data_IF_813238070275
#
_entry.id   IF_813238070275
#
_cell.length_a   1.000
_cell.length_b   1.000
_cell.length_c   1.000
_cell.angle_alpha   90.00
_cell.angle_beta   90.00
_cell.angle_gamma   90.00
#
_symmetry.space_group_name_H-M   'P 1'
#
loop_
_entity.id
_entity.type
_entity.pdbx_description
1 polymer ?
#
# COMPACT_ATOMS: atom_id res chain seq x y z
N UNK A 1 -0.98 4.85 -34.36
CA UNK A 1 -1.57 5.01 -33.06
C UNK A 1 -1.26 3.36 -32.10
N UNK A 2 -1.62 2.92 -31.18
CA UNK A 2 -1.52 1.86 -30.19
C UNK A 2 -3.04 1.84 -29.24
N UNK A 3 -3.66 1.69 -30.42
CA UNK A 3 -4.82 1.60 -30.23
C UNK A 3 -5.72 0.76 -29.28
N UNK A 4 -5.08 -0.80 -28.59
CA UNK A 4 -5.48 -1.85 -27.42
C UNK A 4 -3.88 -2.13 -26.87
N UNK A 5 -2.86 -1.09 -27.09
CA UNK A 5 -1.85 -1.70 -26.21
C UNK A 5 -1.57 -1.20 -24.92
N UNK A 6 -1.96 -1.95 -23.82
CA UNK A 6 -1.53 -1.63 -22.26
C UNK A 6 -0.64 -1.32 -21.94
N UNK A 7 0.07 -1.24 -20.71
CA UNK A 7 1.28 -0.72 -20.01
C UNK A 7 2.07 -2.26 -19.99
N UNK A 8 1.00 -2.88 -20.14
CA UNK A 8 2.18 -4.44 -20.34
C UNK A 8 2.70 -5.17 -21.83
N UNK A 9 2.13 -3.68 -22.99
CA UNK A 9 2.82 -4.42 -24.10
C UNK A 9 3.73 -3.04 -24.45
N UNK A 10 4.49 -2.62 -23.62
CA UNK A 10 5.67 -1.46 -23.80
C UNK A 10 6.98 -2.48 -24.55
N UNK A 11 7.40 -3.58 -24.17
CA UNK A 11 8.27 -4.32 -24.90
C UNK A 11 8.45 -5.00 -26.02
N UNK A 12 6.87 -4.39 -26.18
CA UNK A 12 7.14 -5.28 -27.95
C UNK A 12 7.41 -4.16 -29.16
N UNK A 13 8.11 -4.76 -29.95
CA UNK A 13 8.88 -4.04 -30.70
C UNK A 13 7.63 -2.78 -31.71
N UNK A 14 7.17 -1.87 -31.49
CA UNK A 14 6.42 -1.06 -32.60
C UNK A 14 4.88 -1.04 -32.50
N UNK A 15 3.77 -0.49 -32.88
CA UNK A 15 1.97 -0.71 -32.96
C UNK A 15 1.99 -1.98 -33.52
N UNK A 16 2.01 -3.23 -32.67
CA UNK A 16 1.25 -4.03 -33.51
C UNK A 16 -0.20 -4.11 -32.82
N UNK A 17 -0.99 -4.61 -34.09
CA UNK A 17 -2.24 -5.08 -33.60
C UNK A 17 -2.45 -6.04 -32.17
N UNK A 18 -3.43 -5.73 -31.27
CA UNK A 18 -4.11 -5.94 -30.57
C UNK A 18 -5.06 -6.62 -30.10
N UNK A 19 -5.48 -7.91 -29.43
CA UNK A 19 -6.97 -8.37 -29.36
C UNK A 19 -7.47 -7.42 -28.36
N UNK A 20 -8.73 -7.03 -28.60
CA UNK A 20 -9.60 -6.76 -27.03
C UNK A 20 -9.80 -7.68 -26.31
N UNK A 21 -9.27 -7.52 -25.23
CA UNK A 21 -8.89 -8.67 -24.43
C UNK A 21 -10.12 -8.50 -22.99
N UNK A 22 -10.62 -9.57 -22.81
CA UNK A 22 -12.34 -9.80 -21.72
C UNK A 22 -11.42 -9.55 -20.03
N UNK A 23 -10.40 -10.09 -19.96
CA UNK A 23 -9.52 -9.12 -18.61
C UNK A 23 -7.97 -8.61 -18.82
N UNK A 24 -8.21 -7.98 -17.94
CA UNK A 24 -6.76 -6.88 -18.01
C UNK A 24 -5.84 -7.40 -17.29
N UNK A 25 -4.54 -7.15 -17.47
CA UNK A 25 -3.58 -7.71 -16.33
C UNK A 25 -3.45 -6.83 -15.05
N UNK A 26 -3.38 -7.68 -14.02
CA UNK A 26 -3.51 -7.05 -12.61
C UNK A 26 -2.57 -5.96 -12.56
N UNK A 27 -2.72 -4.85 -10.97
CA UNK A 27 -1.95 -4.06 -10.93
C UNK A 27 -0.07 -4.70 -11.01
N UNK A 28 -0.18 -5.95 -10.19
CA UNK A 28 1.02 -7.06 -9.85
C UNK A 28 1.49 -7.28 -10.85
N UNK A 29 1.17 -7.43 -12.15
CA UNK A 29 1.44 -7.83 -13.21
C UNK A 29 2.40 -6.73 -13.66
N UNK A 30 1.55 -5.44 -14.02
CA UNK A 30 1.43 -4.56 -14.65
C UNK A 30 2.73 -3.71 -14.15
N UNK A 31 3.11 -3.80 -13.13
CA UNK A 31 4.22 -3.21 -12.12
C UNK A 31 5.17 -3.36 -11.53
N UNK A 32 6.38 -3.21 -11.82
CA UNK A 32 6.94 -3.86 -10.87
C UNK A 32 7.32 -3.32 -9.55
N UNK A 33 7.43 -1.90 -8.78
CA UNK A 33 7.16 -1.18 -8.53
C UNK A 33 5.70 -1.88 -7.47
N UNK A 34 4.30 -1.95 -7.84
CA UNK A 34 3.47 -2.51 -6.75
C UNK A 34 3.56 -3.59 -6.12
N UNK A 35 4.43 -4.51 -6.73
CA UNK A 35 5.25 -6.00 -6.16
C UNK A 35 6.22 -5.76 -4.76
N UNK A 36 6.85 -4.83 -5.32
CA UNK A 36 8.02 -4.33 -4.72
C UNK A 36 7.42 -4.04 -3.16
N UNK A 37 6.66 -3.08 -3.31
CA UNK A 37 5.99 -2.45 -2.21
C UNK A 37 4.95 -3.51 -1.37
N UNK A 38 4.47 -4.13 -2.24
CA UNK A 38 3.47 -5.13 -1.63
C UNK A 38 4.32 -6.28 -0.81
N UNK A 39 5.05 -6.85 -0.94
CA UNK A 39 6.64 -7.80 -0.66
C UNK A 39 6.98 -6.96 0.71
N UNK A 40 7.19 -5.60 0.71
CA UNK A 40 7.91 -5.01 1.66
C UNK A 40 6.95 -5.18 3.02
N UNK A 41 5.68 -4.58 2.40
CA UNK A 41 4.23 -4.94 3.57
C UNK A 41 4.67 -6.17 4.51
N UNK A 42 4.84 -7.39 3.30
CA UNK A 42 5.11 -8.96 4.16
C UNK A 42 6.25 -8.46 4.51
N UNK A 43 7.33 -8.33 4.18
CA UNK A 43 8.72 -8.61 4.97
C UNK A 43 8.29 -7.74 6.53
N UNK A 44 7.85 -6.33 6.59
CA UNK A 44 7.44 -6.03 7.43
C UNK A 44 6.40 -6.80 8.65
N UNK A 45 5.44 -7.39 8.08
CA UNK A 45 4.80 -8.58 8.84
C UNK A 45 5.66 -9.50 9.86
N UNK A 46 6.08 -9.85 9.10
CA UNK A 46 7.43 -11.34 9.14
C UNK A 46 8.39 -10.75 10.12
N UNK A 47 8.60 -9.46 10.43
CA UNK A 47 9.65 -8.45 10.95
C UNK A 47 8.91 -8.34 12.25
N UNK A 48 7.96 -7.91 12.62
CA UNK A 48 7.47 -7.31 13.48
C UNK A 48 6.19 -8.53 14.16
N UNK A 49 6.29 -9.76 13.46
CA UNK A 49 5.82 -10.88 14.17
C UNK A 49 7.25 -11.84 14.64
N UNK A 50 8.55 -11.77 14.41
CA UNK A 50 9.63 -12.02 14.75
C UNK A 50 10.46 -11.44 15.87
N UNK A 51 10.22 -10.00 15.73
CA UNK A 51 10.11 -8.96 16.72
C UNK A 51 9.46 -9.53 17.89
N UNK A 52 8.32 -9.65 18.43
CA UNK A 52 7.31 -10.58 19.03
C UNK A 52 8.04 -11.36 19.94
N UNK A 53 8.07 -12.47 18.93
CA UNK A 53 8.69 -14.05 19.43
C UNK A 53 10.08 -13.41 20.10
N UNK A 54 11.00 -13.10 19.54
CA UNK A 54 12.28 -12.58 20.40
C UNK A 54 11.91 -11.74 21.85
N UNK A 55 11.16 -10.75 21.77
CA UNK A 55 10.66 -10.07 23.30
C UNK A 55 9.97 -11.32 24.02
N UNK A 56 9.07 -12.48 23.31
CA UNK A 56 8.56 -13.30 24.81
C UNK A 56 9.86 -13.87 25.18
N UNK A 57 10.46 -14.33 24.13
CA UNK A 57 12.43 -15.33 24.34
C UNK A 57 12.55 -14.72 25.38
N UNK A 58 12.92 -13.34 25.53
CA UNK A 58 13.89 -12.70 26.45
C UNK A 58 13.15 -12.15 27.88
N UNK A 59 11.76 -12.41 27.64
CA UNK A 59 10.82 -12.22 29.05
C UNK A 59 10.83 -13.56 29.63
N UNK A 60 11.71 -15.07 29.36
CA UNK A 60 11.63 -16.19 30.03
C UNK A 60 10.81 -17.23 28.92
N UNK A 61 10.62 -16.97 27.68
CA UNK A 61 9.87 -17.71 26.79
C UNK A 61 8.76 -18.38 26.79
N UNK A 62 7.83 -17.93 28.26
CA UNK A 62 6.39 -18.55 28.01
C UNK A 62 5.30 -17.42 27.40
N UNK A 63 5.32 -18.59 26.41
CA UNK A 63 3.84 -18.11 25.63
C UNK A 63 2.79 -18.11 25.71
N UNK A 64 2.64 -19.18 26.77
CA UNK A 64 1.03 -19.33 26.76
C UNK A 64 0.78 -18.06 27.98
N UNK A 65 1.82 -17.71 29.09
CA UNK A 65 2.01 -16.67 30.00
C UNK A 65 1.45 -14.98 29.12
N UNK A 66 2.03 -14.83 28.21
CA UNK A 66 2.00 -13.78 27.21
C UNK A 66 0.42 -13.82 26.91
N UNK A 67 0.29 -14.88 26.22
CA UNK A 67 -1.36 -15.34 25.70
C UNK A 67 -2.19 -15.01 26.91
N UNK A 68 -1.57 -15.71 28.09
CA UNK A 68 -2.84 -15.08 29.15
C UNK A 68 -2.93 -13.71 29.29
N UNK A 69 -1.78 -12.75 29.24
CA UNK A 69 -2.17 -11.43 29.90
C UNK A 69 -2.10 -10.60 28.87
N UNK A 70 -3.17 -11.04 27.49
CA UNK A 70 -4.19 -10.65 26.56
C UNK A 70 -4.72 -9.42 26.70
N UNK A 71 -4.63 -8.15 26.59
CA UNK A 71 -5.08 -6.57 26.29
C UNK A 71 -4.88 -6.10 25.07
N UNK A 72 -5.92 -4.70 24.68
CA UNK A 72 -5.70 -4.36 23.50
C UNK A 72 -4.71 -3.20 24.11
N UNK A 73 -4.88 -2.80 25.24
CA UNK A 73 -4.14 -1.94 26.05
C UNK A 73 -2.97 -2.39 27.08
N UNK A 74 -1.74 -1.59 26.80
CA UNK A 74 -0.44 -1.79 28.07
C UNK A 74 -1.47 -2.12 29.80
N UNK A 75 -1.18 -2.61 30.34
CA UNK A 75 -1.50 -2.76 31.50
C UNK A 75 -0.59 -3.16 32.79
N UNK A 76 -0.97 -2.77 33.79
CA UNK A 76 -0.28 -3.69 35.38
C UNK A 76 -0.14 -4.90 34.90
N UNK A 77 -0.88 -5.95 34.42
CA UNK A 77 -0.91 -7.35 34.42
C UNK A 77 -0.24 -7.78 32.87
N UNK A 78 0.25 -6.85 32.08
CA UNK A 78 0.58 -7.21 30.77
C UNK A 78 2.15 -7.81 30.86
N UNK A 79 2.40 -8.76 30.10
CA UNK A 79 3.67 -9.47 29.44
C UNK A 79 5.24 -8.36 29.65
N UNK A 80 6.03 -8.53 29.80
CA UNK A 80 6.82 -6.77 29.56
C UNK A 80 8.01 -7.19 29.81
N UNK A 81 8.85 -6.52 28.79
CA UNK A 81 10.59 -6.66 29.04
C UNK A 81 10.82 -5.51 29.21
N UNK A 82 11.42 -4.75 29.99
CA UNK A 82 12.22 -3.47 30.39
C UNK A 82 13.54 -3.87 30.56
N UNK A 83 14.34 -2.53 29.59
CA UNK A 83 15.59 -2.17 29.89
C UNK A 83 16.05 -1.18 30.50
N UNK A 84 16.83 -0.75 31.19
CA UNK A 84 17.23 0.99 31.67
C UNK A 84 18.25 1.61 30.93
N UNK A 85 18.35 3.07 30.79
CA UNK A 85 18.95 3.60 30.34
C UNK A 85 19.47 4.48 31.53
N UNK A 86 20.80 4.06 32.34
CA UNK A 86 21.10 5.25 32.74
C UNK A 86 21.31 6.75 32.65
N UNK A 87 21.28 7.35 33.88
CA UNK A 87 20.97 8.89 33.23
C UNK A 87 22.34 9.75 33.95
N UNK A 88 22.63 8.98 34.53
CA UNK A 88 24.03 9.42 35.32
C UNK A 88 25.33 9.15 35.43
N UNK A 89 25.05 7.46 34.33
CA UNK A 89 26.50 6.95 33.84
C UNK A 89 27.52 7.63 32.75
N UNK A 90 29.05 7.67 33.23
CA UNK A 90 29.71 7.62 32.06
C UNK A 90 29.34 7.31 30.61
N UNK A 91 28.73 6.23 30.39
CA UNK A 91 28.08 5.39 29.34
C UNK A 91 26.74 6.08 29.44
N UNK A 92 25.80 7.07 29.64
CA UNK A 92 24.59 6.84 29.31
C UNK A 92 24.39 7.46 27.92
N UNK A 93 25.29 7.65 27.03
CA UNK A 93 25.27 8.56 25.97
C UNK A 93 25.11 7.56 24.95
N UNK A 94 25.88 6.26 25.20
CA UNK A 94 26.01 4.71 24.34
C UNK A 94 24.17 4.69 24.78
N UNK A 95 23.84 3.95 25.55
CA UNK A 95 22.38 3.06 25.58
C UNK A 95 21.33 4.28 25.13
N UNK A 96 21.61 5.69 24.73
CA UNK A 96 20.76 6.50 24.05
C UNK A 96 21.15 6.70 22.44
N UNK A 97 22.14 6.20 21.90
CA UNK A 97 22.25 6.22 20.61
C UNK A 97 21.89 5.10 20.27
N UNK A 98 21.91 4.01 21.21
CA UNK A 98 21.09 2.65 21.01
C UNK A 98 19.78 2.09 20.87
N UNK A 99 19.35 3.07 21.95
CA UNK A 99 17.90 3.08 21.91
C UNK A 99 17.58 4.02 20.33
N UNK A 100 18.06 5.38 20.03
CA UNK A 100 17.12 5.64 19.25
C UNK A 100 17.58 4.82 17.95
N UNK A 101 18.97 4.18 17.49
CA UNK A 101 19.16 3.37 16.28
C UNK A 101 18.10 2.38 16.70
N UNK A 102 17.65 1.43 18.00
CA UNK A 102 16.30 0.62 17.70
C UNK A 102 15.11 1.71 17.20
N UNK A 103 15.06 2.60 17.71
CA UNK A 103 13.63 3.10 17.09
C UNK A 103 13.71 3.28 16.10
N UNK A 104 14.61 4.44 15.01
CA UNK A 104 14.74 4.32 13.72
C UNK A 104 14.39 2.99 12.94
N UNK A 105 15.40 1.56 13.46
CA UNK A 105 14.88 0.46 12.91
C UNK A 105 13.68 -0.31 12.95
N UNK A 106 12.59 0.01 14.14
CA UNK A 106 11.77 -0.17 14.17
C UNK A 106 10.15 0.50 13.43
N UNK A 107 10.76 2.04 13.97
CA UNK A 107 9.61 2.99 12.71
C UNK A 107 9.63 3.43 11.52
N UNK A 108 11.07 3.42 11.38
CA UNK A 108 11.66 3.96 10.42
C UNK A 108 10.81 2.79 8.85
N UNK A 109 10.97 1.90 8.58
CA UNK A 109 10.45 0.72 8.11
C UNK A 109 9.29 0.61 8.08
N UNK A 110 8.47 0.80 9.25
CA UNK A 110 6.74 0.71 9.50
C UNK A 110 6.44 2.55 8.29
N UNK A 111 7.41 3.46 8.55
CA UNK A 111 7.04 4.81 7.75
C UNK A 111 6.97 4.64 6.07
N UNK A 112 8.40 4.07 5.62
CA UNK A 112 8.67 3.61 4.59
C UNK A 112 7.64 3.06 3.64
N UNK A 113 6.98 1.70 4.53
CA UNK A 113 6.28 0.70 4.07
C UNK A 113 4.79 1.93 3.91
N UNK A 114 4.28 2.80 4.74
CA UNK A 114 2.88 3.40 4.53
C UNK A 114 3.21 4.12 3.73
N UNK A 115 3.84 5.14 3.54
CA UNK A 115 4.35 5.95 2.67
C UNK A 115 4.23 5.01 0.83
N UNK A 116 5.32 4.08 0.72
CA UNK A 116 5.55 3.75 -0.14
C UNK A 116 4.09 2.88 -0.88
N UNK A 117 3.10 1.97 0.25
CA UNK A 117 1.63 1.55 0.08
C UNK A 117 0.82 2.95 -1.12
N UNK A 118 0.98 4.04 -0.42
CA UNK A 118 0.84 5.45 -1.21
C UNK A 118 0.73 5.05 -3.12
N UNK A 119 1.55 5.13 -3.40
CA UNK A 119 2.18 4.63 -4.68
C UNK A 119 0.77 3.50 -5.28
N UNK A 120 0.83 2.62 -4.73
CA UNK A 120 0.02 1.55 -4.75
C UNK A 120 -1.85 2.20 -4.49
N UNK A 121 -1.39 2.62 -3.90
CA UNK A 121 -3.32 3.23 -3.94
C UNK A 121 -3.38 4.37 -5.13
N UNK A 122 -2.05 5.14 -5.43
CA UNK A 122 -2.82 6.04 -6.65
C UNK A 122 -2.78 5.51 -7.98
N UNK A 123 -2.02 4.74 -8.08
CA UNK A 123 -2.06 3.47 -9.24
C UNK A 123 -3.09 3.10 -9.30
N UNK A 124 -3.65 2.35 -8.13
CA UNK A 124 -5.25 1.73 -8.56
C UNK A 124 -6.35 2.73 -8.78
N UNK A 125 -6.17 4.05 -7.97
CA UNK A 125 -7.31 5.16 -8.13
C UNK A 125 -7.35 5.94 -9.71
N UNK A 126 -5.92 5.52 -10.08
CA UNK A 126 -5.81 6.34 -11.14
C UNK A 126 -6.48 5.09 -12.46
N UNK A 127 -6.16 3.95 -12.35
CA UNK A 127 -6.65 3.27 -13.45
C UNK A 127 -8.48 3.21 -13.05
N UNK A 128 -8.65 3.43 -11.58
CA UNK A 128 -10.35 3.21 -11.65
C UNK A 128 -10.59 4.12 -12.42
N UNK A 129 -10.28 5.74 -12.04
CA UNK A 129 -10.49 6.65 -13.58
C UNK A 129 -10.53 6.44 -14.46
N UNK A 130 -9.41 5.90 -14.85
CA UNK A 130 -9.05 6.09 -16.67
C UNK A 130 -10.68 4.78 -16.54
N UNK A 131 -10.68 3.77 -16.31
CA UNK A 131 -11.90 2.50 -16.77
C UNK A 131 -13.46 3.24 -16.43
N UNK A 132 -13.58 4.43 -15.55
CA UNK A 132 -15.11 5.27 -15.99
C UNK A 132 -15.41 5.59 -17.78
N UNK A 133 -13.97 5.62 -18.20
CA UNK A 133 -14.22 5.98 -20.21
C UNK A 133 -14.94 5.37 -20.62
N UNK A 134 -15.12 3.94 -19.91
CA UNK A 134 -16.43 2.86 -20.58
C UNK A 134 -17.54 2.80 -20.12
N UNK A 135 -17.63 3.48 -19.06
CA UNK A 135 -19.05 4.04 -18.28
C UNK A 135 -19.97 4.82 -18.83
N UNK A 136 -21.14 5.03 -18.26
CA UNK A 136 -22.38 5.60 -18.36
C UNK A 136 -21.57 7.11 -18.25
N UNK A 137 -20.92 7.44 -17.49
CA UNK A 137 -20.36 8.83 -16.77
C UNK A 137 -19.12 9.59 -17.38
N UNK A 138 -18.52 8.40 -18.02
CA UNK A 138 -17.38 8.94 -19.04
C UNK A 138 -16.27 9.39 -17.60
N UNK A 139 -15.08 9.36 -18.53
CA UNK A 139 -13.77 9.78 -17.69
C UNK A 139 -13.70 10.97 -17.95
N UNK A 140 -13.83 11.77 -16.28
CA UNK A 140 -13.62 13.46 -16.26
C UNK A 140 -12.43 13.52 -16.12
N UNK A 141 -11.67 14.83 -17.48
CA UNK A 141 -10.19 15.49 -16.96
C UNK A 141 -10.52 16.22 -15.91
N UNK A 142 -11.11 16.78 -15.49
CA UNK A 142 -11.35 18.08 -14.47
C UNK A 142 -11.90 17.81 -13.29
N UNK A 143 -11.87 17.22 -12.13
CA UNK A 143 -12.23 16.45 -11.18
C UNK A 143 -11.82 17.32 -9.81
N UNK A 144 -12.85 17.62 -8.58
CA UNK A 144 -12.08 18.68 -7.39
C UNK A 144 -10.59 17.13 -7.28
N UNK A 145 -9.24 17.28 -6.81
CA UNK A 145 -8.67 16.66 -6.29
C UNK A 145 -8.64 15.81 -4.94
N UNK A 146 -9.36 16.42 -3.79
CA UNK A 146 -10.51 16.21 -2.80
C UNK A 146 -10.87 15.31 -2.53
N UNK A 147 -12.38 15.31 -3.45
CA UNK A 147 -12.94 14.26 -4.10
C UNK A 147 -12.12 12.61 -4.28
N UNK A 148 -11.57 13.07 -5.80
CA UNK A 148 -10.84 12.14 -6.41
C UNK A 148 -9.98 10.75 -5.19
N UNK A 149 -9.15 11.75 -4.61
CA UNK A 149 -8.72 11.45 -3.32
C UNK A 149 -9.45 10.61 -2.00
N UNK A 150 -10.39 11.55 -1.57
CA UNK A 150 -11.18 11.06 -0.41
C UNK A 150 -12.26 9.85 -1.21
N UNK A 151 -13.03 9.96 -2.63
CA UNK A 151 -13.66 8.75 -2.74
C UNK A 151 -13.02 7.72 -3.30
N UNK A 152 -12.28 7.56 -2.68
CA UNK A 152 -10.94 6.37 -3.13
C UNK A 152 -11.10 5.33 -1.97
N UNK A 153 -11.64 4.20 -1.66
CA UNK A 153 -11.77 3.60 -0.11
C UNK A 153 -10.10 3.17 -0.17
N UNK A 154 -9.32 2.85 -0.68
CA UNK A 154 -8.10 2.13 -0.51
C UNK A 154 -7.21 3.49 -0.01
N UNK A 155 -7.29 4.83 -0.35
CA UNK A 155 -6.76 5.92 -0.11
C UNK A 155 -7.15 6.18 1.52
N UNK A 156 -8.44 6.02 1.74
CA UNK A 156 -9.17 6.54 3.37
C UNK A 156 -8.62 5.49 3.88
N UNK A 157 -8.74 4.30 3.59
CA UNK A 157 -7.94 3.27 4.41
C UNK A 157 -6.40 3.09 4.53
N UNK A 158 -5.59 4.17 3.94
CA UNK A 158 -4.42 3.83 4.18
C UNK A 158 -4.20 5.71 5.24
N UNK A 159 -4.85 6.53 4.76
CA UNK A 159 -4.98 7.47 5.68
C UNK A 159 -5.16 7.63 6.89
N UNK A 160 -6.13 6.46 7.10
CA UNK A 160 -6.39 5.89 8.86
C UNK A 160 -5.54 5.01 9.01
N UNK A 161 -4.61 4.02 8.48
CA UNK A 161 -3.96 3.45 8.56
C UNK A 161 -3.00 3.55 9.37
N UNK A 162 -2.07 5.14 8.35
CA UNK A 162 -1.03 5.40 8.88
C UNK A 162 -1.05 6.08 10.62
N UNK A 163 -1.82 6.37 10.95
CA UNK A 163 -2.17 7.37 12.51
C UNK A 163 -2.04 5.92 13.34
N UNK A 164 -3.13 5.27 12.95
CA UNK A 164 -3.48 4.08 13.63
C UNK A 164 -2.19 3.14 13.93
N UNK A 165 -1.61 2.71 12.97
CA UNK A 165 -0.51 1.38 12.93
C UNK A 165 0.64 2.31 13.81
N UNK A 166 0.99 3.76 13.97
CA UNK A 166 2.05 4.65 14.46
C UNK A 166 1.65 4.87 15.95
N UNK A 167 0.50 4.82 16.00
CA UNK A 167 -0.27 4.76 17.34
C UNK A 167 0.05 3.26 18.30
N UNK A 168 0.08 2.12 17.36
CA UNK A 168 -0.34 0.94 17.83
C UNK A 168 0.93 0.60 18.02
N UNK A 169 2.04 1.21 17.20
CA UNK A 169 3.73 0.85 17.61
C UNK A 169 3.96 1.69 18.83
N UNK A 170 3.43 2.53 19.26
CA UNK A 170 3.48 3.42 20.64
C UNK A 170 3.37 2.82 21.87
N UNK A 171 2.32 1.60 21.49
CA UNK A 171 1.63 1.15 22.87
C UNK A 171 2.56 0.09 22.53
N UNK A 172 3.21 -0.49 22.24
CA UNK A 172 4.35 -1.79 21.95
C UNK A 172 5.32 -1.13 22.79
N UNK A 173 5.47 -0.01 22.82
CA UNK A 173 6.71 0.53 23.22
C UNK A 173 6.79 1.54 24.71
N UNK A 174 7.11 1.73 25.60
CA UNK A 174 6.73 2.50 26.64
C UNK A 174 8.02 3.23 27.22
N UNK A 175 8.31 4.23 27.26
CA UNK A 175 9.20 5.29 28.10
C UNK A 175 8.90 4.81 30.04
N UNK A 176 9.24 4.62 30.70
CA UNK A 176 8.95 5.18 32.11
C UNK A 176 10.13 5.83 32.79
N UNK A 177 10.21 6.87 33.77
CA UNK A 177 11.05 7.05 34.61
C UNK A 177 11.07 6.50 36.16
N UNK A 178 12.45 6.26 36.49
CA UNK A 178 12.64 5.51 37.69
C UNK A 178 13.37 6.81 38.78
N UNK A 179 12.67 7.51 39.26
CA UNK A 179 13.46 8.31 40.41
C UNK A 179 14.09 7.28 41.79
N UNK A 180 15.37 7.68 42.50
CA UNK A 180 15.40 7.52 43.55
C UNK A 180 15.47 8.71 44.56
N UNK A 181 15.12 8.96 45.82
CA UNK A 181 14.88 10.10 46.10
C UNK A 181 15.01 11.74 45.58
N UNK A 182 13.81 11.22 44.49
CA UNK A 182 13.48 12.62 44.24
C UNK A 182 13.96 12.53 42.32
N UNK A 183 15.20 12.41 42.70
CA UNK A 183 16.40 12.31 41.17
C UNK A 183 16.03 11.14 40.51
N UNK A 184 15.60 11.90 39.11
CA UNK A 184 15.63 10.99 38.25
C UNK A 184 16.76 9.69 38.05
N UNK A 185 16.85 8.48 38.16
CA UNK A 185 18.08 7.76 37.98
C UNK A 185 18.40 7.46 36.55
N UNK A 186 17.45 6.83 36.10
CA UNK A 186 17.11 6.03 34.85
C UNK A 186 15.90 6.04 34.49
N UNK A 187 15.96 5.87 32.36
CA UNK A 187 14.89 5.72 32.01
C UNK A 187 14.86 4.25 31.87
N UNK A 188 13.32 3.59 32.08
CA UNK A 188 13.22 1.72 31.62
C UNK A 188 12.12 2.04 30.37
N UNK A 189 13.19 1.73 28.84
CA UNK A 189 12.23 1.27 27.68
C UNK A 189 11.68 -0.14 27.97
N UNK A 190 10.43 0.01 28.24
CA UNK A 190 9.19 -1.34 28.35
C UNK A 190 8.53 -1.37 26.62
N UNK A 191 8.88 -3.24 26.46
CA UNK A 191 8.38 -4.06 25.10
C UNK A 191 7.62 -4.79 25.61
N UNK A 192 6.08 -4.44 25.29
CA UNK A 192 5.00 -5.61 25.24
C UNK A 192 4.84 -6.12 24.27
N UNK A 193 4.90 -7.71 24.54
CA UNK A 193 4.93 -8.34 23.27
C UNK A 193 3.46 -8.45 22.80
N UNK A 194 2.78 -8.89 23.66
CA UNK A 194 0.89 -8.78 23.01
C UNK A 194 0.35 -7.27 22.23
N UNK A 195 1.04 -6.28 22.30
CA UNK A 195 0.89 -4.99 21.93
C UNK A 195 1.54 -5.13 20.09
N UNK A 196 2.73 -5.77 20.74
CA UNK A 196 3.62 -5.68 18.94
C UNK A 196 3.12 -6.72 18.04
N UNK A 197 2.31 -8.14 18.84
CA UNK A 197 1.27 -9.10 18.50
C UNK A 197 0.09 -8.01 17.73
N UNK A 198 -0.57 -7.64 18.04
CA UNK A 198 -1.87 -6.67 18.39
C UNK A 198 -1.57 -5.78 16.61
N UNK A 199 0.03 -5.26 16.61
CA UNK A 199 0.79 -4.47 15.69
C UNK A 199 0.62 -5.28 14.76
N UNK A 200 1.39 -6.19 14.59
CA UNK A 200 1.64 -7.44 13.82
C UNK A 200 0.19 -7.96 12.41
N UNK A 201 -0.62 -8.39 13.72
CA UNK A 201 -1.94 -8.44 13.47
C UNK A 201 -2.86 -7.30 12.31
N UNK A 202 -2.64 -5.92 13.00
CA UNK A 202 -3.01 -4.96 11.55
C UNK A 202 -2.08 -4.68 10.61
N UNK A 203 -0.82 -4.95 10.75
CA UNK A 203 -0.16 -4.97 9.26
C UNK A 203 -0.31 -5.72 8.74
N UNK A 204 -0.91 -7.08 9.23
CA UNK A 204 -1.39 -8.03 8.18
C UNK A 204 -2.54 -7.95 7.41
N UNK A 205 -3.00 -7.23 8.69
CA UNK A 205 -4.53 -7.12 7.61
C UNK A 205 -4.56 -5.87 6.50
N UNK A 206 -3.66 -5.29 6.92
CA UNK A 206 -3.28 -3.66 5.60
C UNK A 206 -2.57 -4.52 4.35
N UNK A 207 -1.50 -5.52 4.59
CA UNK A 207 -0.95 -6.38 3.83
C UNK A 207 -2.15 -6.87 2.35
N UNK A 208 -2.67 -7.37 3.29
CA UNK A 208 -3.63 -8.13 2.65
C UNK A 208 -4.87 -7.63 1.74
N UNK A 209 -4.70 -6.61 2.35
CA UNK A 209 -5.91 -5.74 1.31
C UNK A 209 -5.16 -5.17 0.45
N UNK A 210 -4.03 -4.96 0.58
CA UNK A 210 -2.79 -4.46 -0.39
C UNK A 210 -2.33 -5.38 -2.01
N UNK A 211 -2.41 -6.73 -0.89
CA UNK A 211 -1.87 -7.88 -2.13
C UNK A 211 -3.72 -8.22 -3.02
N UNK A 212 -4.57 -7.81 -2.18
CA UNK A 212 -5.79 -8.24 -2.75
C UNK A 212 -6.21 -7.79 -3.80
N UNK A 213 -6.37 -5.99 -3.82
CA UNK A 213 -6.32 -5.07 -4.50
C UNK A 213 -5.36 -4.89 -5.65
N UNK A 214 -4.12 -5.99 -5.58
CA UNK A 214 -3.12 -5.98 -6.19
C UNK A 214 -3.02 -6.77 -7.31
N UNK A 215 -3.88 -7.69 -6.98
CA UNK A 215 -3.43 -9.26 -7.44
C UNK A 215 -4.90 -9.37 -8.33
N UNK A 216 -6.38 -8.67 -7.92
CA UNK A 216 -7.64 -8.46 -8.28
C UNK A 216 -7.44 -7.90 -9.53
N UNK A 217 -7.22 -8.63 -10.96
CA UNK A 217 -7.23 -7.82 -12.06
C UNK A 217 -8.42 -7.44 -12.76
N UNK A 218 -8.65 -6.02 -13.63
CA UNK A 218 -9.35 -5.42 -14.02
C UNK A 218 -10.37 -6.04 -15.11
N UNK A 219 -11.68 -6.47 -15.32
CA UNK A 219 -12.50 -6.65 -15.87
C UNK A 219 -12.52 -5.75 -17.41
N UNK A 220 -13.13 -5.74 -18.36
CA UNK A 220 -12.91 -4.79 -19.84
C UNK A 220 -12.33 -5.13 -20.35
N UNK A 221 -12.53 -4.54 -21.65
CA UNK A 221 -11.92 -4.39 -23.09
C UNK A 221 -10.70 -3.43 -23.11
N UNK A 222 -11.48 -2.33 -22.06
CA UNK A 222 -10.23 -0.96 -22.19
C UNK A 222 -8.87 -1.48 -21.67
N UNK A 223 -7.57 -0.89 -22.37
CA UNK A 223 -6.39 -1.40 -22.28
C UNK A 223 -6.04 -0.80 -20.82
N UNK A 224 -5.26 -1.42 -19.64
CA UNK A 224 -4.66 -1.05 -18.56
C UNK A 224 -3.54 -0.24 -18.71
N UNK A 225 -3.77 1.10 -18.16
CA UNK A 225 -2.78 2.09 -17.86
C UNK A 225 -2.17 2.49 -17.10
N UNK A 226 -2.98 2.26 -15.36
CA UNK A 226 -2.60 2.06 -14.57
C UNK A 226 -1.64 3.87 -13.28
N UNK A 227 -2.29 4.10 -14.13
CA UNK A 227 -1.45 6.09 -13.95
C UNK A 227 -0.15 6.15 -14.90
N UNK A 228 0.36 5.85 -16.34
CA UNK A 228 1.28 5.42 -17.16
C UNK A 228 0.92 7.15 -17.93
N UNK A 229 1.25 7.69 -17.46
CA UNK A 229 0.90 8.99 -18.69
C UNK A 229 1.56 8.90 -19.91
N UNK A 230 2.46 8.20 -20.52
CA UNK A 230 2.59 8.00 -22.02
C UNK A 230 1.47 6.59 -22.37
N UNK A 231 1.15 5.74 -22.02
CA UNK A 231 0.46 4.75 -22.05
C UNK A 231 -0.86 5.38 -21.92
N UNK A 232 -1.30 6.30 -21.61
CA UNK A 232 -2.59 7.18 -21.35
C UNK A 232 -2.62 8.20 -22.71
N UNK A 233 -1.66 8.66 -22.77
CA UNK A 233 -1.55 9.51 -24.25
C UNK A 233 -1.48 9.54 -25.31
N UNK A 234 -0.91 7.72 -25.09
CA UNK A 234 -1.21 6.66 -26.68
C UNK A 234 -2.33 6.39 -27.09
N UNK A 235 -3.10 5.96 -25.93
CA UNK A 235 -4.49 5.90 -25.75
C UNK A 235 -5.84 7.00 -26.19
N UNK A 236 -5.52 7.91 -25.61
CA UNK A 236 -6.26 9.15 -25.45
C UNK A 236 -6.02 9.38 -27.16
N UNK A 237 -6.84 9.15 -28.02
CA UNK A 237 -6.39 9.80 -29.30
C UNK A 237 -7.74 11.21 -29.37
N UNK A 238 -8.81 11.43 -28.85
CA UNK A 238 -9.36 12.72 -28.52
C UNK A 238 -9.44 13.37 -27.07
N UNK A 239 -9.19 14.35 -26.96
CA UNK A 239 -9.32 14.92 -25.56
C UNK A 239 -10.11 15.93 -25.42
N UNK A 240 -10.92 15.77 -24.59
CA UNK A 240 -12.77 16.24 -23.92
C UNK A 240 -12.93 16.81 -22.54
N UNK A 241 -13.36 17.40 -22.29
CA UNK A 241 -13.64 17.32 -20.43
C UNK A 241 -14.26 16.33 -20.11
N UNK A 242 -15.11 15.30 -21.13
CA UNK A 242 -15.61 14.03 -20.40
C UNK A 242 -15.20 12.98 -21.94
N UNK A 243 -13.95 12.02 -21.32
CA UNK A 243 -14.17 11.44 -22.71
C UNK A 243 -14.61 9.96 -22.28
N UNK A 244 -15.18 9.35 -23.34
CA UNK A 244 -15.66 7.96 -23.47
C UNK A 244 -14.94 6.77 -24.17
N UNK A 245 -14.26 5.82 -23.49
CA UNK A 245 -13.96 4.87 -24.45
C UNK A 245 -14.86 3.97 -25.36
N UNK A 246 -14.09 3.49 -26.60
CA UNK A 246 -15.03 2.56 -26.80
C UNK A 246 -14.68 2.24 -28.50
N UNK A 247 -15.56 1.66 -29.64
CA UNK A 247 -15.39 1.43 -30.98
C UNK A 247 -15.29 2.53 -31.56
N UNK A 248 -14.95 3.12 -32.42
CA UNK A 248 -15.41 4.03 -33.96
C UNK A 248 -15.42 3.37 -34.91
N UNK A 249 -14.03 2.30 -35.71
CA UNK A 249 -13.89 2.19 -36.86
C UNK A 249 -14.54 1.01 -37.08
N UNK A 250 -14.84 0.58 -38.18
CA UNK A 250 -14.69 -1.03 -38.81
C UNK A 250 -14.11 -0.69 -39.86
N UNK A 251 -12.80 -1.57 -39.43
CA UNK A 251 -11.75 -1.73 -40.77
C UNK A 251 -11.15 -2.97 -41.29
N UNK A 252 -10.81 -3.42 -41.86
CA UNK A 252 -10.17 -3.93 -42.71
C UNK A 252 -8.80 -4.54 -42.97
N UNK A 253 -8.06 -5.05 -42.22
CA UNK A 253 -7.80 -6.05 -41.48
C UNK A 253 -8.47 -5.73 -40.02
N UNK A 254 -8.18 -4.21 -39.36
CA UNK A 254 -8.17 -4.11 -38.32
C UNK A 254 -9.24 -3.17 -37.77
N UNK A 255 -9.76 -3.39 -36.76
CA UNK A 255 -10.70 -2.02 -36.31
C UNK A 255 -9.99 -0.70 -35.39
N UNK A 256 -10.63 -0.07 -34.82
CA UNK A 256 -10.40 1.22 -34.39
C UNK A 256 -10.92 1.37 -33.44
N UNK A 257 -10.41 1.64 -31.92
CA UNK A 257 -10.90 1.90 -30.92
C UNK A 257 -10.09 3.68 -30.21
N UNK A 258 -10.98 4.06 -29.44
CA UNK A 258 -10.09 5.24 -28.51
C UNK A 258 -11.23 6.03 -27.62
N UNK A 259 -11.03 7.13 -27.77
CA UNK A 259 -11.21 8.11 -27.17
C UNK A 259 -12.43 8.86 -27.94
N UNK A 260 -13.46 9.74 -27.21
CA UNK A 260 -14.10 10.21 -27.89
C UNK A 260 -15.23 11.12 -26.62
N UNK A 261 -15.48 12.24 -27.01
CA UNK A 261 -16.54 13.29 -26.36
C UNK A 261 -18.15 13.37 -26.36
N UNK A 262 -18.30 12.04 -27.03
CA UNK A 262 -19.64 11.19 -27.03
C UNK A 262 -19.32 9.71 -26.73
N UNK A 263 -20.71 9.63 -25.90
CA UNK A 263 -20.66 7.79 -25.80
C UNK A 263 -20.74 7.15 -26.88
N UNK A 264 -19.16 6.36 -27.20
CA UNK A 264 -19.16 5.42 -27.95
C UNK A 264 -19.52 3.87 -27.64
N UNK A 265 -19.90 3.06 -29.18
CA UNK A 265 -20.22 1.45 -28.77
C UNK A 265 -19.10 0.65 -28.10
N UNK A 266 -19.74 -0.54 -27.17
CA UNK A 266 -19.20 -1.52 -27.14
C UNK A 266 -17.48 -2.11 -28.29
N UNK A 267 -16.60 -2.30 -27.20
CA UNK A 267 -15.41 -2.87 -28.35
C UNK A 267 -15.79 -4.11 -28.35
N UNK A 268 -15.55 -4.88 -29.95
CA UNK A 268 -16.04 -6.24 -29.47
C UNK A 268 -14.65 -6.94 -29.07
N UNK A 269 -14.79 -7.80 -28.05
CA UNK A 269 -14.07 -8.75 -27.32
C UNK A 269 -13.77 -9.65 -28.57
N UNK A 270 -12.11 -9.80 -28.36
CA UNK A 270 -11.46 -10.97 -29.43
C UNK A 270 -11.41 -10.49 -30.96
N UNK A 271 -11.73 -9.29 -31.08
CA UNK A 271 -11.41 -8.71 -32.17
C UNK A 271 -9.65 -7.71 -32.31
N UNK A 272 -9.35 -7.77 -33.56
CA UNK A 272 -8.12 -6.97 -33.76
C UNK A 272 -8.13 -5.99 -34.03
N UNK A 273 -7.28 -4.70 -33.06
CA UNK A 273 -7.48 -3.38 -33.06
C UNK A 273 -6.08 -2.99 -33.46
N UNK A 274 -5.75 -1.89 -34.27
CA UNK A 274 -4.86 -0.76 -34.77
C UNK A 274 -5.01 0.46 -34.82
#
# INVERSE_FOLDING_TARGET
MRCMCGVDAQEQDGPAPAPARRKQPSAWTARPSVRKVVVMLWVLVVACLGWGLVVVHLTGGDMSRAISSWSFFPGSQSYVKAYNIPLYSGFAWFYWVLYYLNTALVQGPLTLALHCSELVSNVIRDENVWRRATGKSGARLSTNPLVVVLGSPLNVALLCAKPLLHWMLGLAINLAGTSTSELLTAVAVSMFPIQIFNLTGALFLVALIFTIVSIVGRSGPQPAAYGHIQTLANLIDDWSPVMWWGHKISGLPYHHAGTDSRPLKEVMINQWYA
#
